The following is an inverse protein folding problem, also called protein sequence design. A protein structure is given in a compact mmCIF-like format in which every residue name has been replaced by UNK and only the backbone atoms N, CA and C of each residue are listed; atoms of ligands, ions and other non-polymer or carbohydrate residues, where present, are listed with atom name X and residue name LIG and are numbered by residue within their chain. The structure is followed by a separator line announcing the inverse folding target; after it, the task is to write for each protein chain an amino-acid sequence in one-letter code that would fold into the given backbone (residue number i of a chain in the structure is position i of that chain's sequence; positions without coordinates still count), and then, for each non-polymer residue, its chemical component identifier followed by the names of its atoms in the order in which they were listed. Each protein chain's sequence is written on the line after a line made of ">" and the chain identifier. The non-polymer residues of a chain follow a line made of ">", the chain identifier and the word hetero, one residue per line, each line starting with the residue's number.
data_IF_295394135008
#
_entry.id   IF_295394135008
#
_cell.length_a   1.000
_cell.length_b   1.000
_cell.length_c   1.000
_cell.angle_alpha   90.00
_cell.angle_beta   90.00
_cell.angle_gamma   90.00
#
_symmetry.space_group_name_H-M   'P 1'
#
loop_
_entity.id
_entity.type
_entity.pdbx_description
1 polymer ?
#
# COMPACT_ATOMS: atom_id res chain seq x y z
N UNK A 1 58.88 -7.89 -37.76
CA UNK A 1 58.24 -8.03 -36.12
C UNK A 1 56.64 -6.83 -36.53
N UNK A 2 56.52 -5.96 -37.65
CA UNK A 2 55.21 -5.38 -37.65
C UNK A 2 54.02 -6.30 -37.87
N UNK A 3 54.21 -7.23 -38.73
CA UNK A 3 52.87 -8.26 -39.84
C UNK A 3 52.19 -8.90 -38.40
N UNK A 4 53.36 -9.88 -37.31
CA UNK A 4 52.93 -10.65 -35.96
C UNK A 4 51.71 -9.37 -35.25
N UNK A 5 52.36 -8.14 -35.13
CA UNK A 5 51.16 -7.31 -34.43
C UNK A 5 50.10 -6.70 -34.85
N UNK A 6 50.34 -6.66 -36.22
CA UNK A 6 49.20 -6.55 -37.39
C UNK A 6 47.84 -7.87 -36.92
N UNK A 7 48.51 -8.71 -36.91
CA UNK A 7 47.63 -10.21 -37.38
C UNK A 7 46.76 -10.37 -35.57
N UNK A 8 47.86 -10.05 -34.33
CA UNK A 8 47.11 -10.64 -33.14
C UNK A 8 46.12 -9.03 -33.27
N UNK A 9 46.44 -7.98 -33.32
CA UNK A 9 45.28 -6.70 -33.48
C UNK A 9 43.89 -7.07 -34.18
N UNK A 10 44.09 -7.78 -35.50
CA UNK A 10 43.16 -8.21 -36.32
C UNK A 10 42.17 -9.41 -35.82
N UNK A 11 43.11 -10.24 -34.96
CA UNK A 11 42.11 -11.52 -34.06
C UNK A 11 41.39 -10.52 -32.53
N UNK A 12 42.46 -10.09 -31.92
CA UNK A 12 41.75 -9.51 -30.70
C UNK A 12 40.52 -8.32 -31.07
N UNK A 13 40.65 -7.86 -31.46
CA UNK A 13 39.59 -6.60 -31.70
C UNK A 13 38.30 -7.65 -31.93
N UNK A 14 38.00 -8.83 -32.78
CA UNK A 14 36.83 -9.17 -33.14
C UNK A 14 36.24 -9.79 -31.80
N UNK A 15 37.40 -10.88 -31.26
CA UNK A 15 37.14 -11.48 -29.99
C UNK A 15 36.74 -10.61 -28.95
N UNK A 16 37.29 -9.44 -28.84
CA UNK A 16 37.17 -8.19 -27.03
C UNK A 16 35.63 -7.87 -28.32
N UNK A 17 35.08 -7.51 -29.18
CA UNK A 17 34.10 -7.11 -29.95
C UNK A 17 32.69 -8.19 -29.35
N UNK A 18 33.21 -9.71 -29.91
CA UNK A 18 32.36 -10.63 -29.38
C UNK A 18 32.07 -11.04 -28.43
N UNK A 19 32.99 -10.81 -26.98
CA UNK A 19 32.79 -10.89 -25.74
C UNK A 19 32.42 -9.64 -25.39
N UNK A 20 32.14 -8.47 -25.32
CA UNK A 20 31.51 -7.54 -25.38
C UNK A 20 29.85 -7.65 -25.54
N UNK A 21 29.85 -8.14 -26.55
CA UNK A 21 28.22 -8.03 -27.31
C UNK A 21 27.30 -9.33 -27.08
N UNK A 22 28.19 -10.52 -26.15
CA UNK A 22 27.78 -11.32 -25.36
C UNK A 22 27.16 -10.79 -23.44
N UNK A 23 28.28 -10.39 -23.44
CA UNK A 23 28.14 -9.88 -22.30
C UNK A 23 26.91 -8.56 -22.03
N UNK A 24 26.42 -8.09 -23.15
CA UNK A 24 25.34 -6.98 -23.11
C UNK A 24 24.23 -8.11 -23.62
N UNK A 25 24.49 -8.68 -23.93
CA UNK A 25 23.09 -9.74 -23.56
C UNK A 25 22.66 -10.41 -22.79
N UNK A 26 23.63 -10.75 -21.90
CA UNK A 26 23.35 -11.23 -20.84
C UNK A 26 22.59 -10.39 -19.74
N UNK A 27 23.33 -8.81 -19.49
CA UNK A 27 22.79 -8.28 -19.05
C UNK A 27 21.29 -7.88 -19.62
N UNK A 28 21.14 -7.52 -20.74
CA UNK A 28 20.02 -7.26 -21.13
C UNK A 28 18.90 -8.80 -20.67
N UNK A 29 18.97 -9.64 -20.70
CA UNK A 29 17.82 -10.92 -20.38
C UNK A 29 17.93 -10.40 -18.91
N UNK A 30 18.87 -10.41 -18.28
CA UNK A 30 18.69 -10.28 -16.70
C UNK A 30 17.64 -8.82 -16.57
N UNK A 31 17.51 -7.58 -16.79
CA UNK A 31 17.00 -6.37 -16.87
C UNK A 31 15.39 -7.05 -17.42
N UNK A 32 15.68 -7.37 -18.40
CA UNK A 32 14.62 -8.20 -18.76
C UNK A 32 13.09 -9.34 -18.18
N UNK A 33 14.28 -9.79 -17.29
CA UNK A 33 13.30 -10.98 -15.94
C UNK A 33 12.95 -10.02 -14.98
N UNK A 34 13.68 -9.07 -14.67
CA UNK A 34 13.99 -7.87 -13.55
C UNK A 34 12.47 -7.00 -13.97
N UNK A 35 12.61 -6.68 -15.26
CA UNK A 35 11.20 -6.09 -15.31
C UNK A 35 10.04 -6.72 -15.32
N UNK A 36 9.84 -8.07 -16.33
CA UNK A 36 8.78 -9.18 -15.88
C UNK A 36 8.56 -9.24 -14.70
N UNK A 37 9.34 -9.75 -13.66
CA UNK A 37 9.01 -9.79 -12.19
C UNK A 37 8.14 -8.11 -11.40
N UNK A 38 9.18 -7.60 -11.74
CA UNK A 38 8.11 -6.19 -11.43
C UNK A 38 6.46 -5.88 -11.96
N UNK A 39 6.61 -5.94 -13.32
CA UNK A 39 5.73 -6.07 -13.54
C UNK A 39 4.20 -7.07 -13.14
N UNK A 40 4.69 -8.57 -13.08
CA UNK A 40 4.05 -9.13 -11.99
C UNK A 40 3.58 -8.97 -10.39
N UNK A 41 4.46 -8.23 -9.86
CA UNK A 41 4.34 -7.89 -8.81
C UNK A 41 3.48 -6.44 -8.80
N UNK A 42 3.47 -5.38 -9.20
CA UNK A 42 2.71 -4.86 -9.55
C UNK A 42 1.00 -5.35 -9.78
N UNK A 43 1.21 -6.30 -11.04
CA UNK A 43 0.06 -6.75 -10.88
C UNK A 43 -1.00 -7.11 -9.80
N UNK A 44 -0.09 -7.97 -9.00
CA UNK A 44 -0.10 -8.32 -7.83
C UNK A 44 -0.84 -7.24 -6.94
N UNK A 45 -0.13 -6.49 -6.30
CA UNK A 45 -0.48 -5.06 -6.08
C UNK A 45 -1.77 -4.40 -6.19
N UNK A 46 -1.71 -4.49 -7.82
CA UNK A 46 -3.16 -4.03 -7.55
C UNK A 46 -4.44 -4.44 -7.93
N UNK A 47 -4.28 -5.76 -7.93
CA UNK A 47 -5.12 -6.62 -7.30
C UNK A 47 -6.04 -6.29 -5.86
N UNK A 48 -4.67 -6.68 -5.02
CA UNK A 48 -4.74 -6.41 -3.61
C UNK A 48 -5.92 -4.83 -3.37
N UNK A 49 -5.09 -3.75 -3.79
CA UNK A 49 -6.01 -2.37 -3.98
C UNK A 49 -7.14 -2.38 -4.03
N UNK A 50 -7.40 -3.29 -5.49
CA UNK A 50 -9.05 -3.38 -5.62
C UNK A 50 -9.57 -3.83 -4.87
N UNK A 51 -9.15 -5.13 -4.53
CA UNK A 51 -9.90 -5.41 -3.06
C UNK A 51 -10.15 -5.10 -1.85
N UNK A 52 -9.31 -4.27 -1.71
CA UNK A 52 -8.91 -3.15 -0.64
C UNK A 52 -10.32 -1.79 -0.75
N UNK A 53 -10.01 -1.45 -1.58
CA UNK A 53 -11.30 -0.55 -1.98
C UNK A 53 -12.43 -0.69 -1.78
N UNK A 54 -12.87 -2.21 -2.39
CA UNK A 54 -13.95 -2.70 -2.56
C UNK A 54 -14.54 -3.51 -0.74
N UNK A 55 -13.38 -3.71 0.12
CA UNK A 55 -13.78 -3.95 1.20
C UNK A 55 -13.88 -2.44 2.05
N UNK A 56 -13.39 -1.12 1.94
CA UNK A 56 -13.76 -0.43 2.07
C UNK A 56 -15.54 0.13 1.80
N UNK A 57 -15.81 0.23 0.61
CA UNK A 57 -16.96 0.64 0.11
C UNK A 57 -18.36 -0.12 1.05
N UNK A 58 -17.85 -1.42 1.19
CA UNK A 58 -18.57 -2.08 2.04
C UNK A 58 -18.48 -1.93 3.64
N UNK A 59 -17.11 -1.76 4.23
CA UNK A 59 -17.24 -1.29 5.64
C UNK A 59 -17.76 0.34 5.89
N UNK A 60 -17.67 1.06 4.55
CA UNK A 60 -18.89 2.71 4.35
C UNK A 60 -20.00 2.41 4.70
N UNK A 61 -20.86 1.13 4.17
CA UNK A 61 -22.25 1.35 3.79
C UNK A 61 -22.85 0.80 5.39
N UNK A 62 -21.82 -0.41 5.60
CA UNK A 62 -21.70 -0.95 6.96
C UNK A 62 -21.81 0.11 8.54
N UNK A 63 -20.94 1.14 8.35
CA UNK A 63 -20.98 2.08 8.86
C UNK A 63 -22.34 2.96 9.39
N UNK A 64 -22.65 3.43 8.15
CA UNK A 64 -23.96 4.12 7.67
C UNK A 64 -25.37 3.20 8.14
N UNK A 65 -25.62 2.27 8.03
CA UNK A 65 -26.34 1.36 8.46
C UNK A 65 -26.17 1.15 10.11
N UNK A 66 -25.13 0.97 10.78
CA UNK A 66 -25.20 0.94 12.13
C UNK A 66 -25.48 2.55 12.52
N UNK A 67 -24.90 3.77 12.07
CA UNK A 67 -25.40 4.81 12.41
C UNK A 67 -26.87 5.32 12.28
N UNK A 68 -27.16 4.53 11.03
CA UNK A 68 -28.81 4.71 10.73
C UNK A 68 -29.40 3.87 12.14
N UNK A 69 -29.03 2.72 12.38
CA UNK A 69 -30.09 1.99 13.43
C UNK A 69 -29.91 2.51 15.06
N UNK A 70 -28.74 3.35 15.05
CA UNK A 70 -28.44 3.74 16.61
C UNK A 70 -28.98 5.12 16.40
N UNK A 71 -29.49 6.33 15.58
CA UNK A 71 -30.12 7.21 15.09
C UNK A 71 -31.91 6.60 15.90
N UNK A 72 -32.52 5.55 14.86
CA UNK A 72 -33.51 5.39 14.62
C UNK A 72 -34.27 5.72 16.29
N UNK A 73 -33.71 4.66 16.95
CA UNK A 73 -34.39 4.93 18.27
C UNK A 73 -33.97 6.11 19.31
N UNK A 74 -33.44 6.67 18.74
CA UNK A 74 -33.24 7.79 19.97
C UNK A 74 -34.09 9.48 19.82
N UNK A 75 -34.35 10.12 20.75
CA UNK A 75 -34.43 11.30 20.35
C UNK A 75 -33.30 12.33 19.91
N UNK A 76 -34.18 13.78 19.40
CA UNK A 76 -32.81 14.74 18.90
C UNK A 76 -32.12 15.44 20.20
N UNK A 77 -32.29 15.45 21.15
CA UNK A 77 -31.40 15.58 22.90
C UNK A 77 -30.30 14.22 22.53
N UNK A 78 -30.46 12.98 22.52
CA UNK A 78 -29.92 11.69 22.37
C UNK A 78 -28.63 12.01 21.19
N UNK A 79 -29.47 11.73 20.35
CA UNK A 79 -28.68 12.08 19.03
C UNK A 79 -27.65 13.14 19.14
N UNK A 80 -28.15 14.30 19.73
CA UNK A 80 -26.84 15.04 19.70
C UNK A 80 -25.33 14.70 20.36
N UNK A 81 -26.31 14.71 21.79
CA UNK A 81 -25.45 13.44 23.08
C UNK A 81 -24.21 12.37 22.23
N UNK A 82 -25.06 11.66 21.14
CA UNK A 82 -24.07 10.28 20.86
C UNK A 82 -23.67 11.08 19.34
N UNK A 83 -23.86 11.97 18.72
CA UNK A 83 -22.93 12.81 18.17
C UNK A 83 -21.42 13.62 18.73
N UNK A 84 -21.78 13.99 20.14
CA UNK A 84 -20.71 14.57 20.19
C UNK A 84 -19.91 13.71 21.00
N UNK A 85 -19.91 12.24 21.57
CA UNK A 85 -19.83 11.41 21.79
C UNK A 85 -18.84 10.66 20.61
N UNK A 86 -19.24 10.49 19.72
CA UNK A 86 -18.58 9.55 18.36
C UNK A 86 -17.33 11.21 17.97
N UNK A 87 -17.44 12.32 17.59
CA UNK A 87 -16.65 13.26 17.33
C UNK A 87 -15.61 13.24 18.61
N UNK A 88 -15.72 12.82 19.95
CA UNK A 88 -14.86 12.65 20.79
C UNK A 88 -14.04 11.30 21.07
N UNK A 89 -15.09 10.89 20.34
CA UNK A 89 -14.11 9.61 20.07
C UNK A 89 -13.14 9.56 18.99
N UNK A 90 -13.58 10.14 17.80
CA UNK A 90 -13.03 10.29 16.82
C UNK A 90 -11.40 11.26 16.96
N UNK A 91 -11.38 11.93 17.76
CA UNK A 91 -10.67 12.87 17.79
C UNK A 91 -9.57 12.79 18.63
N UNK A 92 -9.75 11.64 19.70
CA UNK A 92 -9.03 11.26 20.77
C UNK A 92 -8.66 9.67 20.08
N UNK A 93 -9.32 9.23 19.04
CA UNK A 93 -8.74 7.99 18.01
C UNK A 93 -7.45 8.58 17.42
N UNK A 94 -7.64 9.84 16.75
CA UNK A 94 -6.71 10.15 15.36
C UNK A 94 -5.23 10.66 16.55
N UNK A 95 -5.38 11.33 17.39
CA UNK A 95 -4.52 11.63 18.64
C UNK A 95 -3.43 10.41 18.52
N UNK A 96 -4.48 8.89 19.00
CA UNK A 96 -3.81 7.58 19.18
C UNK A 96 -3.29 7.04 18.09
N UNK A 97 -3.73 7.27 16.91
CA UNK A 97 -2.90 6.58 15.83
C UNK A 97 -1.45 7.30 15.43
N UNK A 98 -1.47 8.74 15.52
CA UNK A 98 -0.20 9.85 15.16
C UNK A 98 0.81 9.44 16.54
N UNK A 99 0.37 9.33 17.62
CA UNK A 99 0.53 8.61 18.59
C UNK A 99 0.97 7.36 18.96
N UNK A 100 2.37 7.02 19.37
CA UNK A 100 2.84 5.57 19.97
C UNK A 100 1.83 4.88 20.92
N UNK A 101 0.46 5.42 21.05
CA UNK A 101 -0.16 4.88 22.33
C UNK A 101 -1.48 4.12 21.50
N UNK A 102 -1.48 3.98 20.32
CA UNK A 102 -2.97 2.96 19.69
C UNK A 102 -3.22 2.02 20.70
N UNK A 103 -2.14 0.77 21.20
CA UNK A 103 -2.62 -0.37 21.57
C UNK A 103 -3.39 -0.13 23.07
N UNK A 104 -3.00 1.00 24.00
CA UNK A 104 -3.44 1.76 25.18
C UNK A 104 -4.70 2.03 24.80
N UNK A 105 -4.62 2.96 24.23
CA UNK A 105 -6.25 3.62 23.89
C UNK A 105 -7.16 2.31 23.62
N UNK A 106 -6.85 1.20 22.64
CA UNK A 106 -7.63 0.48 21.86
C UNK A 106 -7.95 -0.37 23.15
N UNK A 107 -7.41 -0.95 24.25
CA UNK A 107 -7.55 -1.34 25.50
C UNK A 107 -8.30 -0.51 26.18
N UNK A 108 -8.20 0.75 26.31
CA UNK A 108 -8.86 1.52 27.59
C UNK A 108 -10.53 2.06 26.61
N UNK A 109 -10.90 1.89 25.56
CA UNK A 109 -11.92 2.50 25.02
C UNK A 109 -12.92 0.88 24.52
N UNK A 110 -12.36 0.16 24.78
CA UNK A 110 -13.24 -0.78 24.42
C UNK A 110 -13.35 -2.19 25.94
N UNK A 111 -12.45 -2.01 26.43
CA UNK A 111 -12.46 -3.35 27.38
C UNK A 111 -12.78 -2.56 29.10
N UNK A 112 -11.64 -1.36 28.90
CA UNK A 112 -11.74 -0.55 30.39
C UNK A 112 -13.06 0.18 30.69
N UNK A 113 -13.30 0.82 29.85
CA UNK A 113 -14.40 1.97 29.76
C UNK A 113 -15.56 1.70 29.98
N UNK A 114 -16.33 0.86 31.25
CA UNK A 114 -17.38 0.56 31.53
C UNK A 114 -18.57 1.77 31.46
N UNK A 115 -18.58 2.65 30.79
CA UNK A 115 -19.53 3.83 30.75
C UNK A 115 -20.47 3.59 29.81
N UNK A 116 -20.30 2.56 29.30
CA UNK A 116 -20.78 2.75 27.48
C UNK A 116 -21.74 1.71 27.26
N UNK A 117 -22.54 1.46 28.31
CA UNK A 117 -23.47 -0.18 27.92
C UNK A 117 -24.47 0.07 26.72
N UNK A 118 -24.01 1.08 25.79
CA UNK A 118 -24.52 0.90 24.44
C UNK A 118 -23.72 0.42 23.58
N UNK A 119 -24.63 -0.78 23.27
CA UNK A 119 -23.62 -1.85 22.63
C UNK A 119 -23.47 -1.37 20.96
N UNK A 120 -24.79 -0.95 20.26
CA UNK A 120 -24.80 0.33 19.04
C UNK A 120 -23.69 1.36 19.17
N UNK A 121 -23.19 1.67 19.87
CA UNK A 121 -22.50 2.84 19.83
C UNK A 121 -20.77 2.24 19.98
N UNK A 122 -20.87 1.41 20.60
CA UNK A 122 -19.34 0.41 20.98
C UNK A 122 -19.45 -0.42 19.35
N UNK A 123 -20.26 -0.70 18.34
CA UNK A 123 -20.19 -1.22 17.67
C UNK A 123 -19.77 -0.45 16.06
N UNK A 124 -20.63 0.87 16.39
CA UNK A 124 -20.02 1.65 15.53
C UNK A 124 -18.86 2.74 15.52
N UNK A 125 -18.12 2.53 16.81
CA UNK A 125 -16.88 2.92 17.15
C UNK A 125 -15.95 1.91 16.67
N UNK A 126 -16.18 0.76 16.93
CA UNK A 126 -15.64 -0.45 15.89
C UNK A 126 -15.18 -0.32 14.67
N UNK A 127 -16.24 0.07 13.73
CA UNK A 127 -16.33 -0.36 12.33
C UNK A 127 -15.60 1.08 12.14
N UNK A 128 -15.84 2.46 12.78
CA UNK A 128 -14.53 3.47 12.43
C UNK A 128 -13.32 3.32 12.87
N UNK A 129 -12.68 2.67 13.81
CA UNK A 129 -11.72 1.97 14.45
C UNK A 129 -10.83 1.10 13.26
N UNK A 130 -11.84 0.51 12.77
CA UNK A 130 -11.57 -0.72 11.85
C UNK A 130 -11.47 0.11 10.68
N UNK A 131 -12.44 0.97 10.09
CA UNK A 131 -12.23 1.58 8.52
C UNK A 131 -11.15 2.10 8.55
N UNK A 132 -10.44 2.89 9.41
CA UNK A 132 -8.84 3.72 9.57
C UNK A 132 -7.67 2.89 9.59
N UNK A 133 -7.92 2.00 10.10
CA UNK A 133 -7.04 0.81 9.98
C UNK A 133 -6.86 -0.09 8.49
N UNK A 134 -8.19 -0.12 7.90
CA UNK A 134 -8.21 -0.68 6.19
C UNK A 134 -7.36 0.56 5.31
N UNK A 135 -7.95 1.59 5.98
CA UNK A 135 -7.12 2.68 4.92
C UNK A 135 -5.97 2.85 5.15
N UNK A 136 -5.42 2.94 5.96
CA UNK A 136 -3.76 3.19 6.23
C UNK A 136 -3.59 2.14 5.56
N UNK A 137 -3.38 0.34 5.73
CA UNK A 137 -3.28 -0.42 4.54
C UNK A 137 -3.03 -0.25 3.29
N UNK A 138 -4.27 0.59 2.83
CA UNK A 138 -4.79 0.93 1.65
C UNK A 138 -3.59 1.71 0.84
N UNK A 139 -3.35 2.73 1.86
CA UNK A 139 -2.35 3.78 1.66
C UNK A 139 -0.84 3.08 1.40
N UNK A 140 -0.71 2.37 2.41
CA UNK A 140 0.70 2.08 2.20
C UNK A 140 0.71 0.78 0.59
N UNK A 141 -0.60 0.04 0.53
CA UNK A 141 -0.47 -0.76 -1.00
C UNK A 141 0.05 0.64 -2.13
N UNK A 142 -0.96 1.75 -2.20
CA UNK A 142 -1.06 2.61 -3.15
C UNK A 142 0.59 3.27 -3.29
N UNK A 143 1.47 3.39 -1.92
CA UNK A 143 2.48 3.78 -1.97
C UNK A 143 3.79 2.71 -2.58
N UNK A 144 3.02 1.68 -2.39
CA UNK A 144 4.40 0.78 -2.55
C UNK A 144 3.90 0.25 -4.07
N UNK A 145 3.09 0.53 -5.01
CA UNK A 145 2.70 0.37 -5.66
C UNK A 145 3.70 1.32 -6.79
N UNK A 146 3.47 2.57 -6.47
CA UNK A 146 3.81 3.82 -6.69
C UNK A 146 5.11 3.62 -6.67
N UNK A 147 6.31 2.92 -6.18
CA UNK A 147 7.40 2.87 -6.03
C UNK A 147 7.95 1.89 -6.72
N UNK A 148 7.14 0.59 -6.82
CA UNK A 148 7.51 -0.54 -7.81
C UNK A 148 7.44 0.10 -9.46
N UNK A 149 5.96 1.17 -9.58
CA UNK A 149 5.50 1.90 -10.80
C UNK A 149 7.28 2.64 -11.48
N UNK A 150 7.90 3.13 -10.72
CA UNK A 150 9.18 3.90 -10.72
C UNK A 150 10.02 3.33 -11.38
N UNK A 151 10.06 2.16 -10.45
CA UNK A 151 11.60 0.83 -10.69
C UNK A 151 11.38 0.19 -12.25
N UNK A 152 10.26 0.19 -12.41
CA UNK A 152 9.74 -0.31 -13.77
C UNK A 152 10.02 0.80 -14.84
N UNK A 153 9.37 2.05 -15.20
CA UNK A 153 10.12 2.73 -15.39
C UNK A 153 11.45 2.87 -15.96
N UNK A 154 12.49 3.20 -13.92
CA UNK A 154 13.74 2.73 -14.21
C UNK A 154 14.94 1.71 -15.41
N UNK A 155 13.88 0.50 -15.37
CA UNK A 155 14.38 -0.41 -16.08
C UNK A 155 13.90 -0.55 -17.47
N UNK A 156 13.11 0.28 -18.10
CA UNK A 156 12.75 0.21 -19.23
C UNK A 156 13.46 1.04 -19.79
N UNK A 157 13.92 2.26 -19.03
CA UNK A 157 15.00 3.36 -19.49
C UNK A 157 15.77 2.63 -19.51
N UNK A 158 16.56 2.07 -18.88
CA UNK A 158 18.28 1.01 -18.55
C UNK A 158 17.63 0.26 -20.00
N UNK A 159 16.97 -0.46 -20.33
CA UNK A 159 16.80 -1.56 -21.47
C UNK A 159 16.77 -0.61 -22.57
N UNK A 160 15.86 0.30 -23.10
CA UNK A 160 15.89 1.28 -24.32
C UNK A 160 17.37 1.70 -24.61
N UNK A 161 18.27 2.29 -23.18
CA UNK A 161 19.64 2.65 -23.25
C UNK A 161 20.61 1.32 -23.60
N UNK A 162 20.23 -0.05 -23.51
CA UNK A 162 21.18 -1.10 -23.62
C UNK A 162 21.11 -1.46 -25.16
N UNK A 163 20.16 -0.86 -25.77
CA UNK A 163 19.61 -1.70 -27.31
C UNK A 163 20.69 -0.72 -27.98
#
# INVERSE_FOLDING_TARGET
>A
MIYKSIFLSALLVPVVIAHSNANIEIQRKKLQEELFQKELELSKIGKEIDAQEKLLDIMWNDLLTALSNTFESLNEQEKKMVKEKLKSFEARFEIALSGANLDNFLVNEFFNDTTSNNEQIERVKSLMVRRVIEQEILKHLVENYENNLQIVAELHLALTKSA
#
